data_IF_839323073617
#
_entry.id   IF_839323073617
#
_cell.length_a   1.000
_cell.length_b   1.000
_cell.length_c   1.000
_cell.angle_alpha   90.00
_cell.angle_beta   90.00
_cell.angle_gamma   90.00
#
_symmetry.space_group_name_H-M   'P 1'
#
loop_
_entity.id
_entity.type
_entity.pdbx_description
1 polymer ?
#
# COMPACT_ATOMS: atom_id res chain seq x y z
N UNK A 1 -3.54 -20.49 7.79
CA UNK A 1 -4.63 -20.17 7.94
C UNK A 1 -4.41 -18.62 7.32
N UNK A 2 -5.86 -17.74 6.86
CA UNK A 2 -5.22 -16.68 6.31
C UNK A 2 -6.77 -15.29 6.68
N UNK A 3 -6.70 -14.73 7.39
CA UNK A 3 -7.24 -13.81 7.12
C UNK A 3 -6.93 -12.32 6.11
N UNK A 4 -7.41 -11.96 5.61
CA UNK A 4 -7.74 -10.74 4.62
C UNK A 4 -8.63 -9.61 4.68
N UNK A 5 -7.94 -8.50 5.54
CA UNK A 5 -8.77 -7.18 5.36
C UNK A 5 -8.37 -6.38 4.71
N UNK A 6 -9.44 -6.18 2.91
CA UNK A 6 -8.96 -5.31 2.33
C UNK A 6 -9.83 -4.15 2.61
N UNK A 7 -9.00 -3.00 3.26
CA UNK A 7 -9.62 -1.83 3.65
C UNK A 7 -10.32 -0.68 2.48
N UNK A 8 -9.62 -1.07 1.07
CA UNK A 8 -10.05 -0.37 0.41
C UNK A 8 -11.77 -0.65 -0.25
N UNK A 9 -12.42 -1.51 -0.09
CA UNK A 9 -13.79 -1.91 0.38
C UNK A 9 -14.24 -0.61 1.15
N UNK A 10 -13.91 -0.55 2.27
CA UNK A 10 -14.43 0.38 3.03
C UNK A 10 -14.34 2.25 2.78
N UNK A 11 -13.73 2.49 1.74
CA UNK A 11 -13.45 3.42 1.65
C UNK A 11 -14.30 4.60 0.70
N UNK A 12 -15.69 3.59 0.14
CA UNK A 12 -16.48 4.75 -0.78
C UNK A 12 -17.83 4.83 0.52
N UNK A 13 -17.61 4.94 1.63
CA UNK A 13 -18.93 5.59 2.60
C UNK A 13 -17.46 5.63 3.95
N UNK A 14 -17.62 8.01 4.06
CA UNK A 14 -16.90 8.36 4.67
C UNK A 14 -18.08 8.20 5.93
N UNK A 15 -17.65 7.02 7.13
CA UNK A 15 -18.52 7.30 8.49
C UNK A 15 -18.17 6.37 9.34
N UNK A 16 -17.68 6.76 10.53
CA UNK A 16 -17.51 5.61 11.79
C UNK A 16 -18.14 4.58 11.41
N UNK A 17 -19.59 4.78 11.38
CA UNK A 17 -20.67 3.82 11.03
C UNK A 17 -20.43 2.86 10.32
N UNK A 18 -19.79 3.32 8.41
CA UNK A 18 -19.69 2.30 7.96
C UNK A 18 -18.55 1.19 8.13
N UNK A 19 -17.85 2.05 8.83
CA UNK A 19 -16.34 0.98 9.46
C UNK A 19 -16.34 0.07 10.31
N UNK A 20 -17.49 0.65 11.16
CA UNK A 20 -17.64 -0.50 12.50
C UNK A 20 -18.62 -1.70 11.54
N UNK A 21 -19.70 -1.60 10.85
CA UNK A 21 -20.52 -2.52 9.89
C UNK A 21 -19.41 -3.43 9.31
N UNK A 22 -18.38 -2.71 8.52
CA UNK A 22 -17.17 -3.64 7.83
C UNK A 22 -16.53 -4.44 8.53
N UNK A 23 -16.23 -3.80 9.61
CA UNK A 23 -15.40 -4.48 10.63
C UNK A 23 -16.65 -5.72 11.33
N UNK A 24 -17.52 -5.36 11.79
CA UNK A 24 -18.42 -6.30 11.96
C UNK A 24 -18.71 -7.37 11.12
N UNK A 25 -19.19 -7.17 9.41
CA UNK A 25 -19.21 -8.31 8.90
C UNK A 25 -17.95 -8.91 8.76
N UNK A 26 -16.99 -8.68 8.80
CA UNK A 26 -15.74 -9.69 8.83
C UNK A 26 -15.06 -10.66 10.45
N UNK A 27 -15.56 -9.79 10.96
CA UNK A 27 -15.63 -10.46 12.76
C UNK A 27 -16.83 -11.60 12.27
N UNK A 28 -17.92 -10.82 11.85
CA UNK A 28 -19.10 -12.17 11.94
C UNK A 28 -18.92 -13.38 10.99
N UNK A 29 -18.18 -13.26 9.47
CA UNK A 29 -17.73 -14.11 8.75
C UNK A 29 -16.39 -15.19 9.32
N UNK A 30 -15.83 -14.48 9.76
CA UNK A 30 -14.74 -15.51 10.85
C UNK A 30 -15.17 -15.64 11.94
N UNK A 31 -16.12 -15.89 12.69
CA UNK A 31 -17.02 -16.22 13.73
C UNK A 31 -17.17 -17.34 13.31
N UNK A 32 -18.41 -17.45 12.37
CA UNK A 32 -19.12 -18.08 11.88
C UNK A 32 -18.23 -19.98 11.23
N UNK A 33 -16.93 -18.96 10.92
CA UNK A 33 -16.45 -20.01 10.08
C UNK A 33 -15.66 -20.73 11.03
N UNK A 34 -14.95 -20.16 12.21
CA UNK A 34 -14.21 -21.13 13.11
C UNK A 34 -14.95 -21.18 14.60
N UNK A 35 -16.50 -21.12 14.65
CA UNK A 35 -17.00 -21.40 16.17
C UNK A 35 -16.95 -20.93 16.85
N UNK A 36 -16.74 -19.59 16.52
CA UNK A 36 -16.66 -18.63 17.66
C UNK A 36 -18.24 -17.61 17.89
N UNK A 37 -18.62 -17.64 19.36
CA UNK A 37 -20.06 -17.33 19.02
C UNK A 37 -19.83 -16.18 20.28
N UNK A 38 -20.24 -14.81 19.95
CA UNK A 38 -20.49 -13.65 20.66
C UNK A 38 -21.30 -13.38 20.80
N UNK A 39 -22.02 -13.80 22.26
CA UNK A 39 -23.59 -12.81 22.29
C UNK A 39 -24.22 -11.79 22.27
N UNK A 40 -23.13 -11.20 22.77
CA UNK A 40 -23.68 -9.82 22.71
C UNK A 40 -22.48 -9.21 21.60
N UNK A 41 -22.73 -9.11 20.62
CA UNK A 41 -21.70 -8.49 19.01
C UNK A 41 -21.72 -7.03 19.44
N UNK A 42 -23.29 -6.51 19.91
CA UNK A 42 -22.47 -4.83 19.71
C UNK A 42 -21.74 -4.20 21.07
N UNK A 43 -22.27 -4.73 22.05
CA UNK A 43 -20.98 -4.94 23.53
C UNK A 43 -19.79 -4.60 23.29
N UNK A 44 -19.54 -5.98 22.25
CA UNK A 44 -18.05 -6.24 22.80
C UNK A 44 -17.15 -5.46 21.91
N UNK A 45 -15.93 -5.60 22.36
CA UNK A 45 -14.86 -4.39 21.91
C UNK A 45 -14.49 -5.55 20.50
N UNK A 46 -14.18 -4.60 19.31
CA UNK A 46 -13.90 -5.73 18.28
C UNK A 46 -12.17 -6.29 18.53
N UNK A 47 -11.69 -5.73 19.87
CA UNK A 47 -10.00 -6.44 19.78
C UNK A 47 -10.68 -7.81 20.82
N UNK A 48 -11.26 -7.80 21.36
CA UNK A 48 -11.96 -9.22 22.10
C UNK A 48 -12.25 -9.87 21.02
N UNK A 49 -13.36 -9.49 20.04
CA UNK A 49 -13.75 -10.60 18.88
C UNK A 49 -13.00 -11.34 18.00
N UNK A 50 -11.99 -10.10 17.80
CA UNK A 50 -10.61 -11.05 16.75
C UNK A 50 -9.58 -11.37 17.87
N UNK A 51 -9.14 -11.30 18.95
CA UNK A 51 -8.42 -12.47 19.39
C UNK A 51 -9.31 -13.67 19.86
N UNK A 52 -10.62 -14.08 20.11
CA UNK A 52 -11.35 -14.96 20.25
C UNK A 52 -11.29 -15.41 18.77
N UNK A 53 -11.47 -14.78 17.76
CA UNK A 53 -11.36 -15.78 16.23
C UNK A 53 -10.21 -16.22 16.52
N UNK A 54 -9.22 -15.38 16.69
CA UNK A 54 -7.44 -16.06 15.62
C UNK A 54 -7.26 -17.20 16.48
N UNK A 55 -7.88 -17.05 18.25
CA UNK A 55 -7.57 -18.29 18.74
C UNK A 55 -8.85 -19.73 18.86
N UNK A 56 -9.44 -18.87 18.31
CA UNK A 56 -10.58 -20.62 18.07
C UNK A 56 -10.40 -20.90 16.55
N UNK A 57 -9.55 -20.01 15.88
CA UNK A 57 -9.23 -20.52 14.27
C UNK A 57 -8.11 -21.70 14.88
N UNK A 58 -7.02 -21.38 15.52
CA UNK A 58 -5.72 -21.98 15.97
C UNK A 58 -6.23 -23.32 16.53
N UNK A 59 -7.46 -23.12 17.50
CA UNK A 59 -7.93 -24.30 18.53
C UNK A 59 -8.61 -25.16 17.27
N UNK A 60 -9.19 -25.06 16.44
CA UNK A 60 -9.67 -25.54 15.52
C UNK A 60 -9.32 -26.52 14.33
N UNK A 61 -7.99 -25.87 13.97
CA UNK A 61 -7.15 -26.49 13.09
C UNK A 61 -5.45 -26.72 13.29
N UNK A 62 -5.24 -26.32 14.64
CA UNK A 62 -4.22 -27.11 14.69
C UNK A 62 -2.44 -25.94 14.11
N UNK A 63 -3.15 -24.95 13.15
CA UNK A 63 -2.16 -24.31 12.31
C UNK A 63 -2.20 -22.50 12.94
N UNK A 64 -0.95 -22.05 13.03
CA UNK A 64 -0.92 -20.55 13.40
C UNK A 64 -1.43 -19.87 11.86
N UNK A 65 -1.75 -18.66 12.69
CA UNK A 65 -3.05 -17.81 11.19
C UNK A 65 -1.66 -16.51 10.79
N UNK A 66 -2.21 -16.17 9.37
CA UNK A 66 -2.12 -15.67 8.95
C UNK A 66 -2.57 -14.22 8.76
N UNK A 67 -2.31 -13.15 8.67
CA UNK A 67 -3.07 -11.98 8.83
C UNK A 67 -2.21 -11.31 7.68
N UNK A 68 -3.37 -10.48 7.03
CA UNK A 68 -3.03 -9.78 5.75
C UNK A 68 -3.91 -8.18 6.07
N UNK A 69 -3.43 -7.53 6.25
CA UNK A 69 -4.20 -6.23 6.10
C UNK A 69 -3.79 -4.93 4.98
N UNK A 70 -4.80 -4.67 3.87
CA UNK A 70 -4.31 -4.03 2.71
C UNK A 70 -4.86 -2.39 2.80
N UNK A 71 -4.69 -1.52 2.27
CA UNK A 71 -4.60 -0.23 2.25
C UNK A 71 -5.00 0.12 3.80
N UNK A 72 -4.21 -0.66 5.20
CA UNK A 72 -4.98 0.00 5.90
C UNK A 72 -5.56 1.18 6.18
N UNK A 73 -4.64 2.43 5.26
CA UNK A 73 -5.05 3.95 5.77
C UNK A 73 -6.49 4.54 5.06
N UNK A 74 -6.70 4.04 4.07
CA UNK A 74 -8.12 4.07 3.03
C UNK A 74 -9.30 4.59 3.75
N UNK A 75 -9.48 4.23 4.97
CA UNK A 75 -10.49 5.04 5.84
C UNK A 75 -9.95 6.50 6.68
N UNK A 76 -8.67 6.85 6.86
CA UNK A 76 -8.15 7.98 6.89
C UNK A 76 -7.69 9.05 6.03
N UNK A 77 -7.46 8.42 4.67
CA UNK A 77 -7.20 9.16 3.22
C UNK A 77 -8.23 10.54 2.80
N UNK A 78 -9.60 9.49 2.74
CA UNK A 78 -10.48 10.57 2.50
C UNK A 78 -11.10 11.35 3.76
N UNK A 79 -10.42 11.74 4.48
CA UNK A 79 -11.43 12.15 5.88
C UNK A 79 -10.31 13.44 6.22
N UNK A 80 -9.80 13.69 5.50
CA UNK A 80 -8.06 14.59 5.52
C UNK A 80 -8.81 16.04 6.52
N UNK A 81 -9.65 16.47 5.92
CA UNK A 81 -10.70 18.03 6.51
C UNK A 81 -11.54 17.63 8.11
N UNK A 82 -11.43 16.12 8.20
CA UNK A 82 -12.50 15.91 9.29
C UNK A 82 -12.03 15.61 10.53
N UNK A 83 -11.13 16.30 11.51
CA UNK A 83 -10.09 16.11 12.73
C UNK A 83 -11.08 15.23 13.54
N UNK A 84 -12.28 15.89 13.43
CA UNK A 84 -13.46 14.55 14.62
C UNK A 84 -13.41 13.70 14.13
N UNK A 85 -14.11 13.29 12.64
CA UNK A 85 -14.35 11.64 12.43
C UNK A 85 -12.26 10.79 12.66
N UNK A 86 -11.82 11.76 11.88
CA UNK A 86 -10.75 11.22 11.93
C UNK A 86 -10.14 10.53 13.24
N UNK A 87 -10.45 11.19 14.20
CA UNK A 87 -9.99 11.02 15.51
C UNK A 87 -10.97 9.69 16.28
N UNK A 88 -12.11 9.61 15.65
CA UNK A 88 -13.08 8.55 15.84
C UNK A 88 -12.86 7.43 15.03
N UNK A 89 -12.29 7.51 13.81
CA UNK A 89 -12.04 6.14 13.27
C UNK A 89 -10.73 6.15 13.65
N UNK A 90 -9.24 6.60 14.20
CA UNK A 90 -8.38 5.83 14.80
C UNK A 90 -9.05 4.90 15.74
N UNK A 91 -9.93 5.58 16.71
CA UNK A 91 -10.53 4.99 17.88
C UNK A 91 -10.56 3.73 17.25
N UNK A 92 -11.46 3.31 16.57
CA UNK A 92 -11.96 2.36 15.81
C UNK A 92 -11.00 1.12 15.58
N UNK A 93 -9.83 1.75 14.42
CA UNK A 93 -9.15 0.81 14.16
C UNK A 93 -7.97 0.23 15.02
N UNK A 94 -7.65 1.58 16.08
CA UNK A 94 -7.05 1.20 17.48
C UNK A 94 -7.45 -0.27 17.80
N UNK A 95 -8.79 -0.10 18.19
CA UNK A 95 -9.25 -1.36 18.84
C UNK A 95 -9.11 -2.48 18.35
N UNK A 96 -9.43 -2.30 17.15
CA UNK A 96 -9.77 -3.45 16.33
C UNK A 96 -8.29 -4.52 16.14
N UNK A 97 -6.96 -3.98 15.90
CA UNK A 97 -5.35 -4.00 15.93
C UNK A 97 -4.94 -4.31 17.36
N UNK A 98 -4.77 -3.82 18.42
CA UNK A 98 -4.84 -3.63 19.75
C UNK A 98 -4.02 -5.12 19.86
N UNK A 99 -5.09 -6.16 19.72
CA UNK A 99 -5.12 -7.04 20.14
C UNK A 99 -3.81 -8.58 19.32
N UNK A 100 -3.29 -7.89 18.19
CA UNK A 100 -1.99 -8.28 17.06
C UNK A 100 -0.89 -8.58 18.06
N UNK A 101 -0.78 -7.65 18.56
CA UNK A 101 0.41 -7.30 19.39
C UNK A 101 0.48 -8.34 20.76
N UNK A 102 -0.27 -8.74 21.24
CA UNK A 102 -0.64 -10.08 22.23
C UNK A 102 -0.42 -11.09 21.77
N UNK A 103 -0.28 -11.65 20.70
CA UNK A 103 -1.16 -12.65 19.54
C UNK A 103 -0.20 -13.38 19.17
N UNK A 104 1.14 -13.69 19.25
CA UNK A 104 2.24 -13.52 18.53
C UNK A 104 2.33 -15.15 18.83
N UNK A 105 2.06 -16.25 19.58
CA UNK A 105 2.17 -17.22 19.92
C UNK A 105 0.89 -18.35 19.14
N UNK A 106 -0.53 -17.08 17.97
CA UNK A 106 -1.04 -17.52 17.67
C UNK A 106 -1.17 -17.22 16.03
N UNK A 107 0.18 -16.14 15.86
CA UNK A 107 0.59 -15.74 14.65
C UNK A 107 1.49 -16.11 13.96
N UNK A 108 1.49 -16.60 12.62
CA UNK A 108 2.36 -16.99 11.54
C UNK A 108 3.50 -16.03 11.30
N UNK A 109 2.34 -15.21 10.77
CA UNK A 109 2.72 -13.69 9.92
C UNK A 109 1.77 -12.59 10.15
N UNK A 110 2.14 -11.57 9.97
CA UNK A 110 1.31 -10.35 10.01
C UNK A 110 1.86 -9.40 8.66
N UNK A 111 1.11 -9.03 7.78
CA UNK A 111 1.55 -8.06 7.16
C UNK A 111 0.59 -7.28 6.46
N UNK A 112 1.13 -5.90 6.43
CA UNK A 112 0.24 -4.49 6.42
C UNK A 112 0.75 -4.02 5.27
N UNK A 113 -0.12 -3.10 4.04
CA UNK A 113 -0.16 -2.22 3.45
C UNK A 113 -0.82 -0.95 3.58
N UNK A 114 -0.50 -0.01 2.80
CA UNK A 114 -0.97 1.67 3.43
C UNK A 114 -0.07 1.92 2.05
N UNK A 115 -0.57 3.49 1.49
CA UNK A 115 -0.12 4.50 0.91
C UNK A 115 0.50 4.90 1.18
N UNK A 116 0.27 5.48 3.07
CA UNK A 116 1.17 6.36 3.53
C UNK A 116 1.66 5.65 5.35
N UNK A 117 2.64 6.63 4.96
CA UNK A 117 3.30 5.84 6.62
C UNK A 117 2.54 6.82 7.24
N UNK A 118 1.30 5.91 8.00
CA UNK A 118 1.05 6.50 8.95
C UNK A 118 1.33 5.50 10.50
N UNK A 119 3.14 5.65 10.54
CA UNK A 119 3.98 4.99 11.15
C UNK A 119 3.46 5.86 12.73
N UNK A 120 3.33 6.60 12.89
CA UNK A 120 3.03 8.07 14.09
C UNK A 120 1.64 7.98 14.42
N UNK A 121 0.50 7.58 13.51
CA UNK A 121 -0.92 6.99 13.85
C UNK A 121 -0.73 6.03 15.19
N UNK A 122 -1.02 6.64 16.46
CA UNK A 122 -1.48 5.78 17.82
C UNK A 122 -1.66 4.35 17.43
N UNK A 123 -2.06 4.09 16.41
CA UNK A 123 -2.68 3.02 15.92
C UNK A 123 -1.69 1.75 16.01
N UNK A 124 -0.83 2.28 15.61
CA UNK A 124 0.60 0.68 15.54
C UNK A 124 1.26 1.53 16.26
N UNK A 125 1.54 2.25 17.05
CA UNK A 125 2.55 2.54 18.02
C UNK A 125 2.46 1.49 18.93
N UNK A 126 1.54 0.91 19.51
CA UNK A 126 1.37 -0.15 20.21
C UNK A 126 2.17 -1.46 19.52
N UNK A 127 2.20 -1.44 18.44
CA UNK A 127 2.71 -2.44 17.69
C UNK A 127 4.20 -2.61 17.66
N UNK A 128 4.78 -2.70 18.37
CA UNK A 128 6.35 -2.77 18.42
C UNK A 128 6.91 -3.52 17.95
N UNK A 129 6.37 -4.57 17.58
CA UNK A 129 6.97 -6.34 16.82
C UNK A 129 6.62 -5.87 15.37
N UNK A 130 5.71 -5.21 14.87
CA UNK A 130 5.99 -4.68 13.37
C UNK A 130 7.80 -4.36 13.13
N UNK A 131 7.89 -4.63 11.66
CA UNK A 131 9.13 -4.22 10.88
C UNK A 131 9.02 -3.54 9.53
N UNK A 132 9.08 -2.30 9.69
CA UNK A 132 8.95 -1.36 8.62
C UNK A 132 10.32 -1.42 7.47
N UNK A 133 9.67 -2.43 6.09
CA UNK A 133 10.57 -2.81 4.56
C UNK A 133 10.09 -1.56 3.93
N UNK A 134 9.79 -0.70 3.70
CA UNK A 134 9.01 0.10 2.80
C UNK A 134 10.11 0.89 2.01
N UNK A 135 11.38 0.63 2.64
CA UNK A 135 12.90 1.07 1.92
C UNK A 135 14.20 0.19 2.14
N UNK A 136 13.84 -0.66 2.43
CA UNK A 136 14.67 -2.03 2.69
C UNK A 136 15.06 -2.66 1.25
N UNK A 137 16.41 -2.84 0.93
CA UNK A 137 17.17 -3.67 -0.16
C UNK A 137 16.35 -4.66 -0.29
N UNK A 138 16.02 -5.44 0.92
CA UNK A 138 15.77 -7.06 0.40
C UNK A 138 14.64 -7.13 0.03
N UNK A 139 13.70 -6.47 0.28
CA UNK A 139 12.22 -6.17 -0.06
C UNK A 139 11.68 -5.00 -1.26
N UNK A 140 13.05 -4.68 -1.80
CA UNK A 140 12.74 -3.79 -3.08
C UNK A 140 11.80 -4.04 -4.39
N UNK A 141 11.71 -5.43 -4.55
CA UNK A 141 11.02 -6.00 -5.63
C UNK A 141 9.82 -6.24 -4.98
N UNK A 142 9.19 -6.53 -3.51
CA UNK A 142 8.39 -7.47 -3.31
C UNK A 142 6.97 -7.19 -3.89
N UNK A 143 6.73 -5.71 -4.44
CA UNK A 143 5.35 -5.25 -5.15
C UNK A 143 5.77 -4.90 -6.70
N UNK A 144 6.78 -5.53 -7.06
CA UNK A 144 7.03 -5.12 -8.68
C UNK A 144 7.43 -6.17 -9.67
N UNK A 145 7.77 -6.02 -10.68
CA UNK A 145 8.04 -7.34 -11.51
C UNK A 145 9.66 -6.97 -11.75
N UNK A 146 10.66 -7.42 -11.56
CA UNK A 146 12.20 -7.34 -11.88
C UNK A 146 12.14 -7.75 -13.36
N UNK A 147 13.48 -6.64 -14.21
CA UNK A 147 13.33 -7.00 -15.28
C UNK A 147 14.02 -8.36 -15.78
N UNK A 148 14.77 -9.43 -15.05
CA UNK A 148 14.70 -10.64 -14.83
C UNK A 148 13.39 -11.99 -14.95
N UNK A 149 12.61 -11.23 -14.27
CA UNK A 149 11.04 -11.80 -14.04
C UNK A 149 10.27 -11.57 -15.58
N UNK A 150 10.33 -10.28 -15.98
CA UNK A 150 9.66 -10.14 -17.56
C UNK A 150 10.38 -10.36 -18.31
N UNK A 151 11.89 -10.70 -18.64
CA UNK A 151 12.42 -11.58 -19.62
C UNK A 151 12.37 -12.88 -19.82
N UNK A 152 12.26 -13.82 -18.78
CA UNK A 152 12.02 -14.81 -18.24
C UNK A 152 10.46 -15.38 -18.46
N UNK A 153 9.88 -15.07 -17.07
CA UNK A 153 8.56 -15.19 -17.39
C UNK A 153 7.39 -14.73 -18.02
N UNK A 154 7.71 -13.35 -18.19
CA UNK A 154 6.49 -12.93 -19.13
C UNK A 154 7.36 -12.70 -20.65
N UNK A 155 8.30 -13.36 -21.28
CA UNK A 155 8.52 -13.40 -22.75
C UNK A 155 7.54 -13.98 -23.70
N UNK A 156 6.71 -14.53 -23.24
CA UNK A 156 5.80 -15.34 -24.18
C UNK A 156 4.51 -13.70 -24.25
N UNK A 157 4.27 -13.16 -23.40
CA UNK A 157 3.66 -11.72 -23.35
C UNK A 157 4.60 -10.92 -24.35
N UNK A 158 5.82 -10.46 -23.89
CA UNK A 158 6.35 -9.52 -24.66
C UNK A 158 6.28 -9.99 -26.69
N UNK A 159 6.60 -11.27 -26.59
CA UNK A 159 6.84 -11.95 -28.21
C UNK A 159 5.11 -11.53 -28.78
N UNK A 160 4.08 -11.61 -27.67
CA UNK A 160 2.74 -11.02 -28.48
C UNK A 160 2.37 -9.46 -28.81
N UNK A 161 3.74 -9.14 -27.53
CA UNK A 161 3.55 -7.96 -27.74
C UNK A 161 4.01 -6.96 -29.11
N UNK A 162 5.46 -7.55 -29.06
CA UNK A 162 6.24 -6.95 -30.33
C UNK A 162 5.14 -7.56 -32.06
N UNK A 163 5.11 -8.83 -31.70
CA UNK A 163 3.66 -8.88 -33.14
C UNK A 163 3.18 -8.03 -33.11
N UNK A 164 2.05 -7.53 -32.44
CA UNK A 164 1.03 -6.84 -32.29
C UNK A 164 0.94 -5.17 -32.52
N UNK A 165 2.27 -5.15 -32.42
CA UNK A 165 3.05 -3.69 -32.69
C UNK A 165 3.84 -3.63 -33.97
N UNK A 166 4.33 -4.56 -34.21
CA UNK A 166 4.46 -4.96 -36.14
C UNK A 166 6.50 -4.78 -35.08
N UNK A 167 6.78 -5.09 -34.04
CA UNK A 167 8.18 -4.57 -33.27
C UNK A 167 9.15 -5.85 -33.38
N UNK A 168 10.62 -5.73 -33.29
CA UNK A 168 11.46 -6.70 -32.94
C UNK A 168 11.15 -7.10 -31.21
N UNK A 169 11.70 -8.31 -30.71
CA UNK A 169 11.57 -8.72 -29.17
C UNK A 169 12.51 -6.97 -28.17
N UNK A 170 13.44 -6.71 -28.99
CA UNK A 170 14.27 -5.62 -28.50
C UNK A 170 13.77 -4.18 -28.18
N UNK A 171 13.03 -4.02 -29.48
CA UNK A 171 12.00 -2.79 -29.76
C UNK A 171 11.01 -2.96 -28.80
N UNK A 172 10.20 -4.25 -28.02
CA UNK A 172 9.31 -4.06 -27.69
C UNK A 172 9.51 -3.83 -26.01
N UNK A 173 10.27 -4.30 -25.25
CA UNK A 173 11.74 -4.32 -24.34
C UNK A 173 11.93 -3.50 -23.98
N UNK A 174 12.20 -2.42 -25.13
CA UNK A 174 12.54 -0.95 -24.93
C UNK A 174 11.43 0.06 -24.33
N UNK A 175 10.15 0.11 -25.65
CA UNK A 175 9.10 0.43 -25.37
C UNK A 175 8.22 0.01 -23.73
N UNK A 176 8.62 -1.36 -23.40
CA UNK A 176 7.53 -1.82 -21.96
C UNK A 176 8.93 -1.03 -20.83
N UNK A 177 10.52 -1.19 -21.04
CA UNK A 177 10.73 -0.20 -20.38
C UNK A 177 10.93 1.46 -19.87
N UNK A 178 10.92 1.87 -21.19
CA UNK A 178 10.32 3.40 -20.92
C UNK A 178 9.29 3.70 -20.55
N UNK A 179 8.04 3.09 -20.52
CA UNK A 179 6.81 3.29 -20.09
C UNK A 179 6.47 3.18 -18.87
N UNK A 180 7.03 1.92 -18.45
CA UNK A 180 6.74 0.98 -17.39
C UNK A 180 7.65 0.48 -16.19
N UNK A 181 9.10 0.86 -16.96
CA UNK A 181 9.79 0.40 -15.40
C UNK A 181 10.49 2.01 -14.84
N UNK A 182 11.66 1.50 -13.67
CA UNK A 182 11.92 2.72 -13.30
C UNK A 182 11.46 3.21 -11.66
N UNK A 183 10.57 1.95 -11.09
CA UNK A 183 10.22 2.34 -10.38
C UNK A 183 11.53 2.01 -8.95
N UNK A 184 11.79 2.86 -7.85
CA UNK A 184 13.02 2.51 -7.27
C UNK A 184 12.43 2.64 -5.69
N UNK A 185 12.56 1.74 -5.03
CA UNK A 185 12.37 2.01 -3.14
C UNK A 185 13.36 1.69 -2.54
N UNK A 186 14.44 1.72 -2.85
CA UNK A 186 15.61 1.94 -1.57
C UNK A 186 16.96 2.15 -2.12
N UNK A 187 17.95 2.22 -1.80
CA UNK A 187 19.17 3.09 -2.05
C UNK A 187 19.83 2.33 -2.82
N UNK A 188 19.91 1.16 -2.94
CA UNK A 188 20.96 -0.33 -3.73
C UNK A 188 20.19 -1.33 -4.09
N UNK A 189 19.00 -1.10 -4.54
CA UNK A 189 17.91 -1.93 -5.63
C UNK A 189 18.25 -1.62 -6.95
N UNK A 190 17.66 -2.79 -7.51
CA UNK A 190 17.07 -2.33 -9.29
C UNK A 190 16.12 -1.46 -9.32
N UNK A 191 15.61 -1.00 -10.18
CA UNK A 191 14.44 -0.73 -11.10
C UNK A 191 13.45 -1.78 -11.17
N UNK A 192 12.00 -1.28 -10.50
CA UNK A 192 11.13 -2.66 -11.21
C UNK A 192 10.10 -1.82 -11.52
N UNK A 193 9.47 -2.52 -13.01
CA UNK A 193 8.03 -2.64 -13.34
C UNK A 193 6.80 -2.31 -12.36
N UNK A 194 5.94 -1.52 -13.08
CA UNK A 194 4.41 -1.49 -12.49
C UNK A 194 3.95 -2.74 -12.81
N UNK A 195 3.44 -3.56 -12.39
CA UNK A 195 2.34 -4.82 -12.51
C UNK A 195 1.12 -4.64 -12.99
N UNK A 196 0.73 -3.53 -12.67
CA UNK A 196 -1.14 -2.91 -13.02
C UNK A 196 -0.70 -2.65 -14.71
N UNK A 197 -0.44 -1.63 -15.16
CA UNK A 197 0.23 -0.87 -15.80
C UNK A 197 0.92 -1.90 -17.01
N UNK A 198 1.61 -3.00 -16.84
CA UNK A 198 2.26 -4.32 -17.40
C UNK A 198 1.50 -5.31 -18.04
N UNK A 199 0.54 -5.63 -16.99
CA UNK A 199 -0.39 -6.55 -17.20
C UNK A 199 -1.48 -5.86 -18.30
N UNK A 200 -1.78 -4.55 -17.91
CA UNK A 200 -2.76 -4.70 -18.80
C UNK A 200 -2.73 -3.60 -20.55
N UNK A 201 -1.03 -3.51 -20.68
CA UNK A 201 -0.39 -3.17 -21.49
C UNK A 201 -0.27 -4.81 -22.87
N UNK A 202 0.14 -5.69 -21.98
CA UNK A 202 0.31 -7.26 -22.79
C UNK A 202 -1.78 -7.56 -22.46
N UNK A 203 -2.55 -7.25 -21.36
CA UNK A 203 -3.85 -7.58 -22.24
C UNK A 203 -4.53 -6.89 -23.58
N UNK A 204 -4.10 -5.50 -23.40
CA UNK A 204 -4.65 -4.30 -24.46
C UNK A 204 -3.81 -4.85 -25.64
N UNK A 205 -2.44 -5.29 -25.82
CA UNK A 205 -1.58 -5.51 -26.91
C UNK A 205 -1.19 -3.65 -27.49
N UNK A 206 -1.34 -2.77 -26.53
CA UNK A 206 -0.92 -1.45 -26.26
C UNK A 206 -0.18 -0.78 -25.88
N UNK A 207 0.76 0.13 -26.12
CA UNK A 207 1.51 1.23 -24.93
C UNK A 207 0.51 2.39 -24.51
N UNK A 208 -0.44 2.54 -23.21
CA UNK A 208 -0.78 3.26 -22.98
C UNK A 208 -0.87 3.47 -21.44
N UNK A 209 -1.58 4.82 -20.93
CA UNK A 209 -1.11 5.21 -19.90
C UNK A 209 -2.14 4.69 -18.95
N UNK A 210 -2.04 3.58 -18.12
CA UNK A 210 -3.24 2.12 -17.55
C UNK A 210 -3.61 3.14 -16.10
N UNK A 211 -2.15 3.35 -15.45
CA UNK A 211 -2.09 3.85 -13.97
C UNK A 211 -3.46 5.20 -13.80
N UNK A 212 -3.21 6.15 -14.60
CA UNK A 212 -4.11 7.49 -14.70
C UNK A 212 -5.38 6.76 -14.57
N UNK A 213 -6.21 5.75 -15.68
CA UNK A 213 -7.48 4.98 -15.65
C UNK A 213 -8.00 4.62 -13.71
N UNK A 214 -6.88 4.49 -13.22
CA UNK A 214 -7.55 3.92 -11.85
C UNK A 214 -8.13 5.54 -11.03
N UNK A 215 -7.45 6.64 -11.57
CA UNK A 215 -8.33 8.14 -11.05
C UNK A 215 -7.18 8.52 -9.90
N UNK A 216 -6.41 9.81 -10.18
CA UNK A 216 -5.95 10.62 -8.92
C UNK A 216 -7.09 10.50 -7.48
N UNK A 217 -6.14 10.24 -6.57
CA UNK A 217 -7.07 10.32 -5.15
C UNK A 217 -7.08 11.54 -4.96
N UNK A 218 -8.15 11.90 -4.47
CA UNK A 218 -8.96 13.08 -4.42
C UNK A 218 -8.00 13.94 -2.82
N UNK A 219 -7.41 13.30 -2.11
CA UNK A 219 -6.92 13.78 -1.13
C UNK A 219 -5.02 14.14 -1.18
N UNK A 220 -4.60 13.66 -2.60
CA UNK A 220 -3.72 14.32 -3.43
C UNK A 220 -3.40 15.81 -4.30
N UNK A 221 -4.88 16.01 -4.61
CA UNK A 221 -5.51 17.21 -5.83
C UNK A 221 -5.85 17.79 -4.59
N UNK A 222 -6.44 17.53 -3.29
CA UNK A 222 -6.43 18.90 -2.28
C UNK A 222 -5.22 19.28 -1.62
N UNK A 223 -3.68 17.89 -1.39
CA UNK A 223 -3.24 18.68 -0.76
C UNK A 223 -2.16 19.65 -1.56
N UNK A 224 -2.19 19.00 -2.69
CA UNK A 224 -0.97 20.14 -3.82
C UNK A 224 -1.96 21.34 -4.14
N UNK A 225 -3.15 21.42 -3.64
CA UNK A 225 -3.53 22.93 -4.01
C UNK A 225 -3.54 23.47 -2.85
N UNK A 226 -3.73 22.90 -1.75
CA UNK A 226 -3.18 23.84 0.24
C UNK A 226 -1.74 23.74 0.28
N UNK A 227 -0.78 22.99 -0.38
CA UNK A 227 0.56 23.34 -0.56
C UNK A 227 1.17 24.11 -1.46
N UNK A 228 0.01 24.74 -2.27
CA UNK A 228 0.85 25.85 -3.44
C UNK A 228 1.79 25.17 -4.25
N UNK A 229 1.86 23.95 -4.66
CA UNK A 229 2.93 23.02 -4.86
C UNK A 229 3.41 23.43 -6.15
N UNK A 230 4.08 23.84 -6.56
CA UNK A 230 4.77 24.14 -8.23
C UNK A 230 4.74 22.25 -8.78
N UNK A 231 3.74 21.69 -9.22
CA UNK A 231 4.11 20.04 -9.92
C UNK A 231 4.64 20.77 -11.31
N UNK A 232 5.05 21.51 -12.02
CA UNK A 232 5.77 21.59 -12.97
C UNK A 232 7.47 21.25 -12.56
N UNK A 233 7.93 21.37 -10.89
CA UNK A 233 8.96 20.83 -11.21
C UNK A 233 9.42 19.87 -10.07
N UNK A 234 8.52 18.43 -10.65
CA UNK A 234 8.86 17.68 -9.79
C UNK A 234 10.28 16.75 -10.25
N UNK A 235 11.10 16.80 -11.35
CA UNK A 235 12.32 16.51 -11.28
C UNK A 235 13.76 17.11 -10.68
N UNK A 236 14.03 16.28 -10.36
CA UNK A 236 15.70 16.79 -9.16
C UNK A 236 14.88 17.14 -7.98
N UNK A 237 13.99 16.65 -7.51
CA UNK A 237 13.44 17.12 -6.14
C UNK A 237 14.34 16.25 -4.95
N UNK A 238 15.16 17.52 -4.17
CA UNK A 238 15.83 16.95 -2.92
C UNK A 238 14.87 16.61 -1.37
N UNK A 239 15.00 15.07 -0.81
CA UNK A 239 14.35 14.64 0.20
C UNK A 239 15.56 13.98 0.94
N UNK A 240 15.30 14.01 2.56
CA UNK A 240 15.79 13.29 3.38
C UNK A 240 15.26 12.17 4.28
N UNK A 241 15.50 11.56 4.69
CA UNK A 241 14.97 10.26 5.27
C UNK A 241 13.60 10.73 6.32
N UNK A 242 14.20 11.49 6.92
CA UNK A 242 13.11 12.63 7.57
C UNK A 242 11.93 13.00 7.22
N UNK A 243 11.84 13.16 5.63
CA UNK A 243 10.94 13.77 5.11
C UNK A 243 9.75 12.56 4.07
N UNK A 244 10.58 11.48 4.15
CA UNK A 244 10.41 10.59 4.12
C UNK A 244 9.07 9.42 5.43
N UNK A 245 9.64 10.05 6.27
CA UNK A 245 8.87 9.77 7.74
C UNK A 245 7.96 10.53 7.99
N UNK A 246 8.12 11.77 7.66
CA UNK A 246 7.11 12.62 8.14
C UNK A 246 5.78 12.43 8.62
N UNK A 247 4.98 12.81 9.38
CA UNK A 247 3.63 12.50 9.42
C UNK A 247 2.52 12.79 8.94
N UNK A 248 1.89 11.99 8.03
CA UNK A 248 0.60 13.00 7.25
C UNK A 248 -0.26 13.66 8.10
N UNK A 249 -0.21 13.43 9.16
CA UNK A 249 -1.65 14.10 9.95
C UNK A 249 -1.32 15.48 9.95
N UNK A 250 0.35 16.17 9.58
CA UNK A 250 0.15 17.66 9.26
C UNK A 250 1.36 17.72 8.16
N UNK A 251 0.68 17.45 6.88
CA UNK A 251 1.32 17.59 5.28
C UNK A 251 1.68 19.28 5.38
N UNK A 252 3.17 19.20 5.72
CA UNK A 252 3.81 20.54 5.46
C UNK A 252 4.13 20.48 4.00
N UNK A 253 4.59 19.39 3.65
CA UNK A 253 5.10 18.87 2.25
C UNK A 253 4.48 18.11 1.51
N UNK A 254 4.20 17.96 -0.03
CA UNK A 254 3.73 16.75 -0.92
C UNK A 254 3.91 15.60 -0.96
N UNK A 255 5.53 16.13 -0.94
CA UNK A 255 6.61 15.16 -1.55
C UNK A 255 6.73 14.04 -1.34
N UNK A 256 6.86 13.44 0.20
CA UNK A 256 6.35 12.17 1.06
C UNK A 256 4.97 11.85 0.43
N UNK A 257 4.00 12.32 0.66
CA UNK A 257 2.84 11.71 -0.39
C UNK A 257 3.09 11.39 -1.80
N UNK A 258 3.30 12.10 -2.44
CA UNK A 258 3.77 11.83 -4.10
C UNK A 258 4.61 10.63 -3.97
N UNK A 259 5.51 10.41 -3.37
CA UNK A 259 6.44 9.45 -3.34
C UNK A 259 5.94 7.88 -3.05
N UNK A 260 4.83 7.72 -2.01
CA UNK A 260 3.94 7.20 -1.75
C UNK A 260 3.02 6.30 -2.31
N UNK A 261 2.66 7.72 -2.83
CA UNK A 261 1.65 7.28 -4.19
C UNK A 261 2.19 7.12 -5.14
N UNK A 262 3.23 7.02 -5.48
CA UNK A 262 4.08 6.51 -7.06
C UNK A 262 4.00 7.36 -7.72
N UNK A 263 4.43 8.51 -7.86
CA UNK A 263 4.03 9.55 -8.45
C UNK A 263 5.41 10.25 -8.55
N UNK A 264 6.57 9.85 -7.58
CA UNK A 264 7.96 9.77 -7.51
C UNK A 264 8.40 8.68 -7.21
N UNK A 265 9.73 8.34 -7.05
CA UNK A 265 10.49 7.43 -7.33
C UNK A 265 11.85 8.54 -7.21
N UNK A 266 12.52 7.23 -6.52
CA UNK A 266 14.21 7.75 -5.95
C UNK A 266 14.83 7.32 -7.34
N UNK A 267 15.88 8.70 -7.67
CA UNK A 267 16.62 8.39 -9.21
C UNK A 267 18.18 8.17 -8.53
N UNK A 268 18.59 8.39 -7.34
CA UNK A 268 19.50 8.87 -6.67
C UNK A 268 19.92 9.21 -5.15
N UNK A 269 20.70 8.44 -4.38
CA UNK A 269 20.88 8.57 -3.28
C UNK A 269 22.47 9.13 -3.01
N UNK A 270 22.50 10.65 -2.73
CA UNK A 270 24.14 10.75 -1.78
C UNK A 270 24.28 10.65 -0.57
N UNK A 271 25.34 9.64 -0.36
CA UNK A 271 25.00 9.01 1.12
C UNK A 271 26.22 10.20 1.89
N UNK A 272 26.72 11.31 1.40
CA UNK A 272 27.54 12.33 2.36
C UNK A 272 26.78 13.18 2.91
N UNK A 273 25.43 13.34 2.50
CA UNK A 273 24.36 14.27 3.07
C UNK A 273 23.06 13.54 3.22
N UNK A 274 23.05 12.80 2.76
CA UNK A 274 21.94 11.41 3.04
C UNK A 274 20.28 12.08 2.71
N UNK A 275 20.80 12.92 1.26
CA UNK A 275 19.90 12.72 0.24
C UNK A 275 19.34 12.13 -0.84
N UNK A 276 17.85 11.84 -1.10
CA UNK A 276 17.58 11.50 -2.37
C UNK A 276 17.33 12.29 -3.40
N UNK A 277 17.23 11.36 -4.68
CA UNK A 277 16.76 12.37 -5.10
C UNK A 277 16.05 12.02 -6.11
N UNK A 278 14.22 12.53 -6.24
CA UNK A 278 13.38 12.03 -6.37
C UNK A 278 13.31 12.72 -7.80
N UNK A 279 12.15 11.86 -8.84
CA UNK A 279 11.75 12.18 -9.91
C UNK A 279 10.55 11.37 -10.48
N UNK A 280 10.03 11.46 -11.98
CA UNK A 280 9.27 10.90 -11.98
C UNK A 280 9.22 9.15 -12.39
N UNK A 281 8.92 7.93 -11.88
CA UNK A 281 9.76 6.63 -12.41
C UNK A 281 9.17 6.80 -13.93
N UNK A 282 9.00 6.98 -14.69
CA UNK A 282 8.55 6.62 -16.17
C UNK A 282 8.07 7.32 -16.95
N UNK A 283 7.79 6.81 -18.14
CA UNK A 283 6.63 7.76 -19.16
C UNK A 283 5.21 7.48 -18.72
N UNK A 284 4.92 6.57 -18.30
CA UNK A 284 3.18 6.84 -17.98
C UNK A 284 3.00 7.85 -17.27
N UNK A 285 3.90 8.01 -16.23
CA UNK A 285 3.85 9.15 -14.87
C UNK A 285 4.11 10.55 -15.44
N UNK A 286 4.69 11.03 -16.68
CA UNK A 286 4.85 12.04 -16.91
C UNK A 286 3.83 12.44 -17.61
#
# INVERSE_FOLDING_TARGET
MLFRVPFQVLATYLSAHYLRSAINWFLERWEREYGCCVEDKKGTPFSVRLSNVIESAYRKTGKTVVVLVDEYDSPMLDTNSDVALQSELRGIMRDFFSPLKGMGQYLRFLFITGISKFSQMSIFSELNNLQNISMRDDFSAICGITEQELLTELKPDIERMAEANNETFEEACAHLKQQYDGYHFSKHCADIYNPFSLFNAFNAKEYKNFWFSTGTPTFLIDLLRESDFDVRSLEGIEATDEQFDAPTERIVSPIPVLYQSGYLTIKGYDPDFRIYNLAYPNGEVR
#
